data_IF_727632244001
#
_entry.id   IF_727632244001
#
_cell.length_a   1.000
_cell.length_b   1.000
_cell.length_c   1.000
_cell.angle_alpha   90.00
_cell.angle_beta   90.00
_cell.angle_gamma   90.00
#
_symmetry.space_group_name_H-M   'P 1'
#
loop_
_entity.id
_entity.type
_entity.pdbx_description
1 polymer ?
#
# COMPACT_ATOMS: atom_id res chain seq x y z
N UNK A 1 -3.77 -22.57 5.22
CA UNK A 1 -2.90 -21.47 4.69
C UNK A 1 -3.02 -20.01 5.62
N UNK A 2 -1.58 -19.84 6.20
CA UNK A 2 -1.86 -18.71 7.32
C UNK A 2 -2.20 -17.58 7.10
N UNK A 3 -2.98 -16.60 7.95
CA UNK A 3 -2.93 -15.11 7.88
C UNK A 3 -1.60 -14.47 7.59
N UNK A 4 -0.38 -15.38 8.12
CA UNK A 4 0.93 -14.96 8.71
C UNK A 4 1.25 -14.87 6.89
N UNK A 5 0.95 -15.53 5.63
CA UNK A 5 1.15 -15.43 4.40
C UNK A 5 0.28 -14.56 3.93
N UNK A 6 -0.79 -14.36 4.05
CA UNK A 6 -1.71 -13.01 3.40
C UNK A 6 -0.93 -11.82 3.66
N UNK A 7 -0.52 -11.59 4.74
CA UNK A 7 0.05 -10.18 5.31
C UNK A 7 1.48 -10.24 5.02
N UNK A 8 2.13 -11.15 4.69
CA UNK A 8 3.98 -11.30 4.02
C UNK A 8 3.56 -10.47 2.77
N UNK A 9 2.61 -10.79 2.09
CA UNK A 9 2.10 -10.81 0.30
C UNK A 9 1.98 -9.15 0.44
N UNK A 10 0.48 -8.86 1.22
CA UNK A 10 0.16 -7.59 1.02
C UNK A 10 1.55 -6.98 1.48
N UNK A 11 2.75 -6.88 2.72
CA UNK A 11 3.68 -5.92 2.47
C UNK A 11 4.38 -5.89 1.46
N UNK A 12 4.76 -7.28 1.12
CA UNK A 12 5.93 -7.18 -0.19
C UNK A 12 5.15 -6.10 -1.36
N UNK A 13 3.87 -7.30 -1.78
CA UNK A 13 3.35 -5.88 -2.90
C UNK A 13 3.08 -3.87 -2.08
N UNK A 14 3.04 -4.05 -0.88
CA UNK A 14 2.92 -2.43 -0.16
C UNK A 14 4.64 -1.72 -0.84
N UNK A 15 5.52 -2.38 -0.56
CA UNK A 15 6.97 -2.11 -1.04
C UNK A 15 7.45 -2.32 -2.00
N UNK A 16 6.59 -2.88 -3.24
CA UNK A 16 6.85 -2.64 -4.63
C UNK A 16 6.36 -1.57 -5.05
N UNK A 17 4.85 -1.81 -4.49
CA UNK A 17 4.51 -0.03 -5.24
C UNK A 17 4.98 1.33 -4.71
N UNK A 18 5.51 1.15 -3.62
CA UNK A 18 6.34 1.88 -2.99
C UNK A 18 7.52 2.48 -4.18
N UNK A 19 8.35 1.79 -4.66
CA UNK A 19 9.48 1.51 -5.35
C UNK A 19 9.03 2.00 -6.78
N UNK A 20 7.90 1.38 -7.21
CA UNK A 20 7.49 1.91 -8.22
C UNK A 20 7.23 3.54 -8.43
N UNK A 21 6.13 3.85 -7.80
CA UNK A 21 6.23 5.12 -7.07
C UNK A 21 7.29 6.37 -7.31
N UNK A 22 8.16 5.55 -6.44
CA UNK A 22 9.49 6.34 -6.73
C UNK A 22 10.05 6.38 -7.77
N UNK A 23 10.47 5.37 -8.50
CA UNK A 23 10.73 5.57 -9.94
C UNK A 23 10.17 6.30 -10.74
N UNK A 24 8.98 6.41 -11.21
CA UNK A 24 7.82 6.88 -11.48
C UNK A 24 7.92 8.91 -11.31
N UNK A 25 7.85 8.85 -10.00
CA UNK A 25 8.33 10.65 -9.25
C UNK A 25 9.46 10.86 -10.13
N UNK A 26 11.10 9.86 -10.00
CA UNK A 26 11.62 10.59 -10.37
C UNK A 26 12.17 10.28 -11.88
N UNK A 27 11.32 9.51 -12.99
CA UNK A 27 11.27 9.79 -13.98
C UNK A 27 10.98 11.35 -14.42
N UNK A 28 11.28 11.96 -15.50
CA UNK A 28 10.99 13.38 -16.66
C UNK A 28 10.00 12.53 -17.35
N UNK A 29 8.48 13.09 -17.07
CA UNK A 29 7.25 12.84 -18.00
C UNK A 29 6.59 11.22 -17.56
N UNK A 30 6.86 11.30 -16.22
CA UNK A 30 5.70 10.22 -15.67
C UNK A 30 4.50 11.14 -15.77
N UNK A 31 3.70 10.21 -15.58
CA UNK A 31 2.67 10.71 -15.42
C UNK A 31 1.46 10.78 -13.82
N UNK A 32 1.55 12.33 -13.82
CA UNK A 32 0.94 12.12 -12.64
C UNK A 32 -0.41 11.04 -11.72
N UNK A 33 -1.54 11.06 -13.28
CA UNK A 33 -2.64 10.53 -13.01
C UNK A 33 -2.49 9.06 -12.68
N UNK A 34 -1.27 8.24 -13.15
CA UNK A 34 -0.93 7.25 -12.82
C UNK A 34 0.06 6.84 -11.13
N UNK A 35 0.83 7.80 -11.47
CA UNK A 35 1.39 8.00 -9.78
C UNK A 35 0.20 8.53 -8.91
N UNK A 36 -1.04 8.92 -9.14
CA UNK A 36 -2.13 9.21 -8.36
C UNK A 36 -2.51 8.13 -7.91
N UNK A 37 -3.05 6.94 -8.96
CA UNK A 37 -3.34 5.75 -8.51
C UNK A 37 -2.60 5.04 -7.72
N UNK A 38 -1.33 4.78 -8.10
CA UNK A 38 -0.81 3.67 -7.40
C UNK A 38 -0.06 4.31 -6.01
N UNK A 39 -0.61 5.71 -5.78
CA UNK A 39 -0.49 5.98 -4.38
C UNK A 39 -1.79 6.15 -3.61
N UNK A 40 -2.84 5.79 -4.39
CA UNK A 40 -4.13 5.18 -4.14
C UNK A 40 -4.00 3.95 -3.16
N UNK A 41 -3.68 3.07 -4.53
CA UNK A 41 -3.65 1.95 -4.25
C UNK A 41 -2.20 1.33 -3.10
N UNK A 42 -1.42 2.17 -3.06
CA UNK A 42 -0.65 1.96 -1.46
C UNK A 42 -1.25 2.32 -0.57
N UNK A 43 -1.91 3.29 -0.66
CA UNK A 43 -2.68 3.82 0.82
C UNK A 43 -3.60 2.43 1.04
N UNK A 44 -4.52 1.83 -0.17
CA UNK A 44 -5.19 0.91 0.25
C UNK A 44 -4.91 -0.65 0.89
N UNK A 45 -3.41 -0.74 0.48
CA UNK A 45 -2.74 -1.64 1.08
C UNK A 45 -2.01 -1.97 2.39
N UNK A 46 -1.94 -0.39 2.90
CA UNK A 46 -1.78 -0.09 4.05
C UNK A 46 -3.00 -0.61 5.14
N UNK A 47 -4.03 0.44 4.60
CA UNK A 47 -5.43 -0.32 5.45
C UNK A 47 -5.30 -1.94 5.33
N UNK A 48 -5.71 -2.35 4.38
CA UNK A 48 -5.65 -3.80 4.66
C UNK A 48 -4.63 -4.49 5.38
N UNK A 49 -3.60 -4.06 5.45
CA UNK A 49 -2.58 -4.63 6.29
C UNK A 49 -2.64 -4.39 7.52
N UNK A 50 -3.35 -2.97 7.73
CA UNK A 50 -3.70 -2.13 9.57
C UNK A 50 -5.07 -3.17 9.63
N UNK A 51 -5.85 -3.67 8.96
CA UNK A 51 -6.86 -4.39 9.31
C UNK A 51 -6.38 -5.77 9.31
N UNK A 52 -5.58 -6.36 8.65
CA UNK A 52 -5.00 -7.81 9.31
C UNK A 52 -3.94 -8.25 10.31
N UNK A 53 -3.11 -7.23 10.96
CA UNK A 53 -2.72 -6.66 11.85
C UNK A 53 -2.83 -6.63 13.22
N UNK A 54 -4.74 -6.31 13.08
CA UNK A 54 -5.31 -6.34 14.04
C UNK A 54 -5.63 -4.45 14.79
N UNK A 55 -4.50 -3.71 14.06
CA UNK A 55 -4.60 -2.23 14.45
C UNK A 55 -5.77 -2.02 14.19
N UNK A 56 -6.72 -2.48 14.83
CA UNK A 56 -8.42 -2.09 15.28
C UNK A 56 -8.65 -0.73 15.35
N UNK A 57 -7.40 0.10 16.09
CA UNK A 57 -7.72 0.83 17.08
C UNK A 57 -8.12 2.42 16.33
N UNK A 58 -8.16 2.39 15.02
CA UNK A 58 -8.60 3.72 14.09
C UNK A 58 -10.38 3.46 14.04
N UNK A 59 -10.99 2.07 14.33
CA UNK A 59 -12.32 2.30 13.63
C UNK A 59 -13.21 2.54 14.76
N UNK A 60 -12.86 2.96 16.25
CA UNK A 60 -13.33 2.66 17.50
C UNK A 60 -13.20 4.02 18.38
N UNK A 61 -12.83 5.56 17.31
CA UNK A 61 -12.90 6.62 17.74
C UNK A 61 -13.63 7.59 16.99
N UNK A 62 -14.96 7.73 17.46
CA UNK A 62 -16.00 8.63 17.42
C UNK A 62 -15.71 10.16 16.97
#
# INVERSE_FOLDING_TARGET
MSLSTHLAELTEKHKYLERMIEEEVARPGSDDLEIRRMKQEKLRLKEQIARLTGDTHLAARH
#
